data_IF_252341209878
#
_entry.id   IF_252341209878
#
_cell.length_a   1.000
_cell.length_b   1.000
_cell.length_c   1.000
_cell.angle_alpha   90.00
_cell.angle_beta   90.00
_cell.angle_gamma   90.00
#
_symmetry.space_group_name_H-M   'P 1'
#
loop_
_entity.id
_entity.type
_entity.pdbx_description
1 polymer ?
#
# COMPACT_ATOMS: atom_id res chain seq x y z
N UNK A 1 2.43 -16.09 -6.37
CA UNK A 1 3.44 -17.15 -6.96
C UNK A 1 4.72 -17.42 -6.37
N UNK A 2 5.27 -18.49 -6.21
CA UNK A 2 6.29 -18.62 -6.02
C UNK A 2 7.38 -18.26 -7.19
N UNK A 3 8.81 -17.77 -7.48
CA UNK A 3 9.63 -16.96 -8.17
C UNK A 3 9.56 -17.76 -9.51
N UNK A 4 9.28 -18.88 -9.71
CA UNK A 4 9.69 -19.11 -10.91
C UNK A 4 8.34 -19.20 -11.57
N UNK A 5 7.31 -19.42 -11.26
CA UNK A 5 6.00 -18.78 -11.42
C UNK A 5 5.62 -17.41 -11.78
N UNK A 6 6.36 -16.51 -11.19
CA UNK A 6 6.30 -15.40 -11.77
C UNK A 6 7.07 -14.55 -12.80
N UNK A 7 7.87 -15.46 -12.72
CA UNK A 7 9.07 -15.21 -13.85
C UNK A 7 8.34 -15.93 -15.26
N UNK A 8 7.49 -16.87 -15.39
CA UNK A 8 6.96 -17.41 -16.37
C UNK A 8 5.59 -16.99 -16.54
N UNK A 9 4.69 -16.22 -15.61
CA UNK A 9 3.49 -15.29 -15.79
C UNK A 9 4.19 -14.10 -16.65
N UNK A 10 5.37 -13.54 -16.16
CA UNK A 10 5.95 -12.07 -16.93
C UNK A 10 6.10 -12.57 -18.46
N UNK A 11 6.71 -13.64 -18.25
CA UNK A 11 7.66 -14.23 -19.93
C UNK A 11 6.44 -14.31 -20.41
N UNK A 12 5.42 -14.75 -20.57
CA UNK A 12 3.92 -14.96 -21.37
C UNK A 12 3.25 -13.42 -22.08
N UNK A 13 3.74 -12.33 -21.09
CA UNK A 13 2.86 -11.27 -21.73
C UNK A 13 1.51 -11.17 -21.10
N UNK A 14 1.08 -12.49 -20.69
CA UNK A 14 -0.58 -12.35 -20.16
C UNK A 14 -1.28 -11.77 -18.90
N UNK A 15 -0.02 -11.34 -18.12
CA UNK A 15 -0.48 -11.19 -16.63
C UNK A 15 0.34 -9.88 -16.74
N UNK A 16 -0.17 -9.32 -15.51
CA UNK A 16 0.25 -7.96 -14.84
C UNK A 16 0.56 -7.69 -13.02
N UNK A 17 1.17 -7.06 -12.90
CA UNK A 17 1.59 -7.09 -11.58
C UNK A 17 0.25 -6.41 -11.09
N UNK A 18 -0.24 -7.23 -9.89
CA UNK A 18 -1.31 -6.09 -9.36
C UNK A 18 -0.31 -5.28 -8.07
N UNK A 19 -0.85 -4.15 -8.53
CA UNK A 19 -0.38 -2.91 -7.49
C UNK A 19 -1.30 -2.47 -6.50
N UNK A 20 -2.33 -3.21 -6.13
CA UNK A 20 -3.24 -3.32 -5.19
C UNK A 20 -3.97 -1.42 -5.27
N UNK A 21 -3.66 -1.00 -6.42
CA UNK A 21 -4.70 0.40 -6.35
C UNK A 21 -6.14 -0.23 -7.25
N UNK A 22 -7.23 0.20 -6.58
CA UNK A 22 -8.74 -0.38 -6.81
C UNK A 22 -8.88 1.29 -7.18
N UNK A 23 -10.13 1.24 -8.53
CA UNK A 23 -10.97 2.16 -8.66
C UNK A 23 -12.01 2.17 -9.00
N UNK A 24 -13.24 2.55 -7.79
CA UNK A 24 -14.32 1.99 -8.09
C UNK A 24 -15.70 3.44 -7.71
N UNK A 25 -16.73 2.80 -7.85
CA UNK A 25 -17.47 3.61 -7.76
C UNK A 25 -17.94 3.01 -5.95
N UNK A 26 -18.57 3.65 -4.75
CA UNK A 26 -18.48 3.62 -3.75
C UNK A 26 -20.25 2.64 -3.85
N UNK A 27 -20.81 2.62 -4.05
CA UNK A 27 -22.39 2.30 -4.19
C UNK A 27 -21.74 0.77 -5.16
N UNK A 28 -21.21 0.34 -5.74
CA UNK A 28 -20.98 -0.98 -6.88
C UNK A 28 -19.65 -1.46 -5.77
N UNK A 29 -18.97 -1.15 -4.71
CA UNK A 29 -18.11 -1.82 -3.99
C UNK A 29 -18.83 -2.42 -3.24
N UNK A 30 -19.44 -1.39 -2.40
CA UNK A 30 -20.90 -2.07 -1.35
C UNK A 30 -21.70 -3.27 -1.73
N UNK A 31 -22.06 -3.31 -2.83
CA UNK A 31 -23.06 -3.93 -3.69
C UNK A 31 -22.43 -5.16 -4.08
N UNK A 32 -21.19 -5.34 -4.42
CA UNK A 32 -20.27 -6.47 -4.56
C UNK A 32 -19.46 -6.79 -2.91
N UNK A 33 -19.37 -6.31 -1.83
CA UNK A 33 -19.35 -6.56 -0.76
C UNK A 33 -20.08 -7.59 0.24
N UNK A 34 -21.48 -6.50 -0.25
CA UNK A 34 -22.86 -7.33 0.35
C UNK A 34 -23.03 -8.51 -0.17
N UNK A 35 -22.52 -8.84 -1.46
CA UNK A 35 -22.67 -10.17 -2.14
C UNK A 35 -21.91 -11.13 -1.45
N UNK A 36 -20.40 -11.24 -1.37
CA UNK A 36 -19.28 -11.58 -1.06
C UNK A 36 -18.78 -11.89 0.41
N UNK A 37 -19.21 -11.17 1.24
CA UNK A 37 -18.75 -10.65 2.79
C UNK A 37 -19.89 -9.75 3.28
N UNK A 38 -20.65 -10.01 3.27
CA UNK A 38 -21.74 -9.47 3.92
C UNK A 38 -21.46 -9.36 5.45
N UNK A 39 -20.71 -10.03 5.81
CA UNK A 39 -20.32 -9.88 7.54
C UNK A 39 -19.12 -8.80 7.51
N UNK A 40 -18.13 -8.87 7.36
CA UNK A 40 -17.15 -7.46 6.80
C UNK A 40 -18.13 -6.14 6.23
N UNK A 41 -19.21 -6.07 5.79
CA UNK A 41 -19.92 -5.05 5.39
C UNK A 41 -21.47 -4.50 6.64
N UNK A 42 -21.38 -5.26 7.11
CA UNK A 42 -22.27 -5.25 7.88
C UNK A 42 -21.48 -4.66 9.15
N UNK A 43 -20.28 -5.13 9.60
CA UNK A 43 -19.53 -4.35 10.88
C UNK A 43 -19.38 -3.47 10.61
N UNK A 44 -18.32 -3.47 9.01
CA UNK A 44 -18.15 -1.80 8.77
C UNK A 44 -18.87 -0.80 9.20
N UNK A 45 -20.44 -1.17 8.25
CA UNK A 45 -21.46 -0.22 9.06
C UNK A 45 -21.71 0.01 10.46
N UNK A 46 -22.14 -0.87 10.75
CA UNK A 46 -22.22 -0.83 12.60
C UNK A 46 -21.25 -0.06 13.28
N UNK A 47 -19.80 -0.03 12.97
CA UNK A 47 -18.55 0.72 13.36
C UNK A 47 -18.39 1.98 12.78
N UNK A 48 -19.19 2.47 11.32
CA UNK A 48 -19.46 4.18 11.18
C UNK A 48 -20.50 4.32 11.60
N UNK A 49 -21.86 3.88 12.06
CA UNK A 49 -22.91 4.47 12.73
C UNK A 49 -22.43 4.82 14.20
N UNK A 50 -21.80 3.80 14.80
CA UNK A 50 -21.17 4.50 16.30
C UNK A 50 -20.12 4.93 16.40
N UNK A 51 -19.21 5.88 15.54
CA UNK A 51 -18.43 6.74 15.77
C UNK A 51 -18.89 7.99 15.71
N UNK A 52 -17.61 8.56 16.40
CA UNK A 52 -17.78 9.83 17.11
C UNK A 52 -17.39 10.85 16.22
N UNK A 53 -18.17 11.50 14.91
CA UNK A 53 -17.58 12.86 14.44
C UNK A 53 -17.76 14.13 15.02
N UNK A 54 -17.67 14.29 16.68
CA UNK A 54 -17.40 15.44 16.89
C UNK A 54 -16.23 16.65 16.82
N UNK A 55 -15.35 15.38 16.19
CA UNK A 55 -13.79 16.52 16.20
C UNK A 55 -13.54 16.49 14.81
N UNK A 56 -12.20 17.07 14.29
CA UNK A 56 -11.49 16.64 12.81
C UNK A 56 -11.38 15.37 12.04
N UNK A 57 -11.46 13.88 13.05
CA UNK A 57 -11.40 12.93 12.71
C UNK A 57 -12.66 12.76 13.21
N UNK A 58 -12.98 11.49 12.23
CA UNK A 58 -13.90 10.09 12.71
C UNK A 58 -13.10 9.34 12.80
N UNK A 59 -14.04 9.37 14.96
CA UNK A 59 -13.14 7.70 15.43
C UNK A 59 -13.72 6.76 15.18
N UNK A 60 -13.47 5.81 14.65
CA UNK A 60 -14.10 4.66 15.05
C UNK A 60 -13.90 3.57 16.19
N UNK A 61 -15.44 2.84 16.80
CA UNK A 61 -15.21 2.20 18.12
C UNK A 61 -14.23 1.37 17.64
N UNK A 62 -12.78 0.66 18.95
CA UNK A 62 -12.19 -0.19 18.49
C UNK A 62 -13.09 -1.81 18.81
N UNK A 63 -13.57 -1.40 19.81
CA UNK A 63 -14.26 -2.93 20.31
C UNK A 63 -15.17 -3.29 18.73
N UNK A 64 -15.98 -2.54 18.36
CA UNK A 64 -16.59 -2.83 17.04
C UNK A 64 -15.86 -3.26 16.12
N UNK A 65 -14.97 -2.72 15.95
CA UNK A 65 -13.98 -3.06 14.79
C UNK A 65 -13.77 -3.95 14.19
N UNK A 66 -12.96 -4.46 15.71
CA UNK A 66 -12.48 -5.37 16.17
C UNK A 66 -13.07 -7.17 15.72
N UNK A 67 -14.09 -6.77 15.61
CA UNK A 67 -15.24 -7.77 15.15
C UNK A 67 -14.96 -7.79 13.50
N UNK A 68 -14.18 -7.40 13.14
CA UNK A 68 -14.72 -6.94 11.71
C UNK A 68 -13.32 -8.25 11.07
N UNK A 69 -13.91 -9.12 10.32
CA UNK A 69 -12.86 -10.13 9.79
C UNK A 69 -11.65 -9.71 9.25
N UNK A 70 -10.30 -9.76 9.35
CA UNK A 70 -9.34 -9.56 8.36
C UNK A 70 -9.34 -9.95 7.27
N UNK A 71 -9.48 -9.76 6.41
CA UNK A 71 -9.37 -10.22 5.10
C UNK A 71 -9.52 -9.05 3.63
N UNK A 72 -8.34 -8.89 3.19
CA UNK A 72 -7.86 -7.67 2.01
C UNK A 72 -9.44 -7.59 0.86
N UNK A 73 -9.54 -6.79 0.52
CA UNK A 73 -9.97 -6.47 -0.29
C UNK A 73 -9.98 -7.40 -2.11
N UNK A 74 -8.71 -7.42 -2.41
CA UNK A 74 -8.38 -8.58 -3.19
C UNK A 74 -9.33 -10.39 -3.13
N UNK A 75 -9.10 -10.78 -2.09
CA UNK A 75 -9.29 -11.51 -0.94
C UNK A 75 -10.89 -11.25 -1.08
N UNK A 76 -11.69 -10.59 -0.82
CA UNK A 76 -12.88 -10.25 -0.16
C UNK A 76 -13.98 -10.36 -1.07
N UNK A 77 -13.44 -9.63 -2.42
CA UNK A 77 -14.41 -8.91 -3.70
C UNK A 77 -13.37 -8.93 -5.30
N UNK A 78 -12.60 -8.91 -5.17
CA UNK A 78 -11.45 -8.40 -6.60
C UNK A 78 -11.35 -9.86 -7.09
N UNK A 79 -10.88 -11.26 -6.24
CA UNK A 79 -10.86 -12.64 -7.50
C UNK A 79 -12.21 -13.19 -7.42
N UNK A 80 -12.98 -12.74 -6.96
CA UNK A 80 -14.62 -13.33 -6.65
C UNK A 80 -15.53 -12.74 -7.78
N UNK A 81 -15.54 -11.03 -8.10
CA UNK A 81 -16.17 -10.62 -8.56
C UNK A 81 -16.00 -10.70 -10.38
N UNK A 82 -17.25 -10.94 -10.94
CA UNK A 82 -16.80 -10.79 -12.77
C UNK A 82 -17.13 -9.05 -13.21
N UNK A 83 -17.00 -8.36 -12.34
CA UNK A 83 -17.66 -6.80 -12.70
C UNK A 83 -15.96 -6.31 -12.76
N UNK A 84 -15.13 -6.72 -12.59
CA UNK A 84 -13.55 -6.00 -12.69
C UNK A 84 -12.92 -5.95 -13.97
N UNK A 85 -12.47 -4.90 -14.16
CA UNK A 85 -11.73 -4.87 -15.20
C UNK A 85 -10.02 -4.19 -15.23
N UNK A 86 -8.80 -4.84 -15.70
CA UNK A 86 -7.61 -4.12 -15.61
C UNK A 86 -7.41 -2.90 -16.50
N UNK A 87 -6.90 -2.54 -16.23
CA UNK A 87 -5.79 -0.96 -16.86
C UNK A 87 -4.72 -0.92 -16.63
N UNK A 88 -3.84 -1.34 -17.87
CA UNK A 88 -2.37 -1.68 -17.57
C UNK A 88 -1.84 -0.40 -17.26
N UNK A 89 -0.70 -0.20 -16.40
CA UNK A 89 -0.16 0.85 -16.25
C UNK A 89 1.89 1.39 -16.02
N UNK A 90 2.35 2.04 -17.20
CA UNK A 90 3.65 1.98 -17.49
C UNK A 90 4.34 3.81 -16.84
N UNK A 91 4.29 3.56 -15.07
CA UNK A 91 4.20 4.92 -15.33
C UNK A 91 5.50 4.68 -14.09
N UNK A 92 6.70 3.54 -13.82
CA UNK A 92 7.72 3.25 -12.83
C UNK A 92 7.05 3.35 -11.99
N UNK A 93 6.02 2.65 -11.65
CA UNK A 93 5.21 2.87 -10.23
C UNK A 93 5.99 2.14 -9.30
N UNK A 94 6.10 2.37 -7.27
CA UNK A 94 6.60 1.69 -6.62
C UNK A 94 5.41 2.47 -5.41
N UNK A 95 5.13 0.75 -4.36
CA UNK A 95 4.65 1.13 -3.18
C UNK A 95 5.08 2.05 -2.22
N UNK A 96 6.64 1.93 -1.94
CA UNK A 96 7.51 2.39 -1.22
C UNK A 96 7.11 2.18 -0.09
N UNK A 97 6.86 0.81 0.44
CA UNK A 97 6.35 0.26 1.65
C UNK A 97 7.48 -0.16 2.56
N UNK A 98 8.65 0.35 2.37
CA UNK A 98 9.78 0.01 3.12
C UNK A 98 11.39 1.37 2.88
N UNK A 99 12.06 1.18 4.03
CA UNK A 99 13.01 2.50 3.80
C UNK A 99 14.06 2.03 2.37
N UNK A 100 14.15 0.50 2.06
CA UNK A 100 15.18 -0.02 1.11
C UNK A 100 14.53 0.69 -0.26
N UNK A 101 12.76 0.78 -0.44
CA UNK A 101 12.12 0.89 -1.40
C UNK A 101 11.87 2.71 -1.67
N UNK A 102 11.92 3.30 -0.58
CA UNK A 102 12.51 4.58 -0.82
C UNK A 102 13.57 5.40 -1.22
N UNK A 103 14.86 4.39 -0.82
CA UNK A 103 16.16 4.47 -1.44
C UNK A 103 16.42 4.16 -2.66
N UNK A 104 15.38 2.91 -3.19
CA UNK A 104 15.83 2.30 -4.91
C UNK A 104 14.92 3.71 -5.71
N UNK A 105 14.03 4.40 -4.96
CA UNK A 105 13.36 5.31 -6.14
C UNK A 105 13.97 6.93 -5.65
N UNK A 106 14.59 6.80 -4.71
CA UNK A 106 15.49 8.23 -4.94
C UNK A 106 16.59 8.67 -5.51
N UNK A 107 17.07 10.20 -6.19
CA UNK A 107 17.95 10.21 -6.59
C UNK A 107 19.30 9.81 -5.15
N UNK A 108 20.48 9.00 -6.09
CA UNK A 108 21.64 8.75 -5.06
C UNK A 108 22.87 9.75 -6.20
N UNK A 109 23.70 10.33 -5.22
CA UNK A 109 24.86 10.46 -5.18
C UNK A 109 26.16 9.45 -6.12
N UNK A 110 27.07 9.99 -6.14
CA UNK A 110 28.22 8.63 -7.02
C UNK A 110 28.52 7.92 -6.33
N UNK A 111 28.17 7.22 -4.86
CA UNK A 111 28.38 6.45 -3.97
C UNK A 111 27.08 5.61 -3.50
N UNK A 112 26.20 6.48 -4.38
CA UNK A 112 24.93 5.48 -3.95
C UNK A 112 24.17 5.92 -2.91
N UNK A 113 24.57 6.75 -2.17
CA UNK A 113 23.74 7.60 -0.91
C UNK A 113 22.63 8.47 -0.96
N UNK A 114 21.90 8.37 -0.65
CA UNK A 114 20.26 9.28 -0.79
C UNK A 114 20.58 10.33 0.74
N UNK A 115 20.45 11.34 0.27
CA UNK A 115 20.88 12.30 2.04
C UNK A 115 19.89 13.80 1.58
N UNK A 116 19.33 14.16 2.72
CA UNK A 116 18.25 14.90 2.60
C UNK A 116 18.85 16.02 4.44
N UNK A 117 18.22 17.03 4.30
CA UNK A 117 18.69 17.77 5.58
C UNK A 117 20.21 18.22 5.61
N UNK A 118 20.41 18.33 6.82
CA UNK A 118 21.79 18.75 7.53
C UNK A 118 22.70 17.26 7.59
N UNK A 119 22.75 16.58 6.60
CA UNK A 119 23.63 15.12 6.23
C UNK A 119 25.24 15.21 6.31
N UNK A 120 25.78 14.38 6.48
CA UNK A 120 27.24 14.66 6.23
C UNK A 120 27.54 12.98 6.02
N UNK A 121 28.85 12.51 5.19
CA UNK A 121 28.79 11.05 5.26
C UNK A 121 30.36 10.70 5.19
N UNK A 122 31.01 10.14 5.28
CA UNK A 122 32.51 9.74 5.32
C UNK A 122 32.38 7.83 5.03
N UNK A 123 33.42 7.71 4.04
CA UNK A 123 33.08 6.42 3.76
C UNK A 123 32.14 5.55 3.83
N UNK A 124 31.12 5.88 3.77
CA UNK A 124 29.71 5.47 3.81
C UNK A 124 29.86 5.12 2.40
N UNK A 125 28.64 3.96 2.00
CA UNK A 125 27.67 3.45 0.75
C UNK A 125 26.46 3.13 0.59
N UNK A 126 25.88 3.45 -0.12
CA UNK A 126 24.29 2.83 -0.15
C UNK A 126 23.58 3.22 0.82
N UNK A 127 23.51 4.34 1.63
CA UNK A 127 23.15 5.15 2.62
C UNK A 127 21.54 5.66 2.67
N UNK A 128 20.42 5.63 3.26
CA UNK A 128 19.57 6.39 3.38
C UNK A 128 19.27 7.82 4.19
N UNK A 129 19.71 8.55 4.50
CA UNK A 129 19.70 9.80 5.50
C UNK A 129 18.87 10.62 5.45
N UNK A 130 18.22 10.95 6.16
CA UNK A 130 17.19 11.95 6.03
C UNK A 130 17.33 12.70 7.32
N UNK A 131 17.41 13.73 7.72
CA UNK A 131 17.46 14.72 8.93
C UNK A 131 16.71 16.21 8.77
N UNK A 132 15.84 16.11 9.34
CA UNK A 132 15.14 17.98 9.27
C UNK A 132 15.46 18.66 10.39
N UNK A 133 16.19 18.72 12.09
CA UNK A 133 16.66 19.37 12.43
C UNK A 133 18.17 19.36 13.34
N UNK A 134 18.79 18.14 13.00
CA UNK A 134 19.98 18.14 13.24
C UNK A 134 21.15 17.37 12.88
N UNK A 135 22.16 17.83 12.71
CA UNK A 135 23.49 17.26 11.82
C UNK A 135 23.60 15.78 12.15
N UNK A 136 23.24 15.17 10.99
CA UNK A 136 23.69 13.60 10.88
C UNK A 136 24.74 13.40 10.70
N UNK A 137 26.12 12.56 11.25
CA UNK A 137 27.23 11.92 10.53
C UNK A 137 27.11 10.75 10.71
N UNK A 138 27.41 10.32 9.31
CA UNK A 138 27.47 8.88 8.86
C UNK A 138 29.08 8.55 8.77
N UNK A 139 29.72 7.62 9.56
CA UNK A 139 31.28 7.31 9.05
C UNK A 139 31.10 5.53 9.31
N UNK A 140 32.15 5.68 8.18
CA UNK A 140 32.63 3.92 7.80
C UNK A 140 31.74 2.93 6.80
#
# INVERSE_FOLDING_TARGET
PDRERAEAYLASGEYYWNSGMFMFRAKKYLSELAKYRPDILETCQAAVNAADNGSDFINIPHDIFCECPDESVDYAVMEKTADAVVVGLDADWSDVGSWSALWEVSPKDGQGNVLSGDAWVHNSENCYINSDEKLVAAIG
#
